data_IF_450173551142
#
_entry.id   IF_450173551142
#
_cell.length_a   1.000
_cell.length_b   1.000
_cell.length_c   1.000
_cell.angle_alpha   90.00
_cell.angle_beta   90.00
_cell.angle_gamma   90.00
#
_symmetry.space_group_name_H-M   'P 1'
#
loop_
_entity.id
_entity.type
_entity.pdbx_description
1 polymer ?
#
# COMPACT_ATOMS: atom_id res chain seq x y z
N UNK A 1 -16.46 -24.86 -43.72
CA UNK A 1 -15.06 -25.81 -43.04
C UNK A 1 -14.35 -25.55 -44.13
N UNK A 2 -12.97 -24.85 -43.70
CA UNK A 2 -11.77 -24.98 -44.10
C UNK A 2 -10.27 -24.47 -43.39
N UNK A 3 -9.99 -26.01 -42.81
CA UNK A 3 -8.98 -26.15 -41.92
C UNK A 3 -7.59 -25.67 -42.66
N UNK A 4 -7.30 -24.50 -41.43
CA UNK A 4 -5.53 -23.90 -41.71
C UNK A 4 -4.46 -24.73 -40.69
N UNK A 5 -4.21 -25.88 -41.62
CA UNK A 5 -3.09 -26.35 -40.64
C UNK A 5 -2.35 -25.95 -39.84
N UNK A 6 -1.79 -27.12 -39.40
CA UNK A 6 -0.39 -27.23 -37.78
C UNK A 6 0.83 -26.96 -38.68
N UNK A 7 1.70 -25.95 -38.09
CA UNK A 7 3.11 -25.83 -38.47
C UNK A 7 3.78 -26.74 -37.05
N UNK A 8 4.42 -27.81 -37.38
CA UNK A 8 5.26 -28.34 -36.26
C UNK A 8 6.71 -28.08 -36.70
N UNK A 9 7.11 -27.58 -35.62
CA UNK A 9 8.75 -27.39 -35.32
C UNK A 9 9.26 -28.51 -34.73
N UNK A 10 10.24 -29.12 -35.35
CA UNK A 10 11.35 -30.08 -34.84
C UNK A 10 12.14 -29.23 -34.72
N UNK A 11 12.48 -29.57 -33.32
CA UNK A 11 14.20 -30.04 -32.79
C UNK A 11 15.64 -29.13 -33.68
N UNK A 12 15.92 -28.68 -32.96
CA UNK A 12 17.83 -28.36 -32.84
C UNK A 12 18.60 -28.58 -31.53
N UNK A 13 19.00 -29.51 -30.95
CA UNK A 13 19.48 -29.96 -29.87
C UNK A 13 21.48 -29.62 -30.29
N UNK A 14 21.92 -28.38 -29.20
CA UNK A 14 23.16 -28.26 -29.86
C UNK A 14 23.64 -28.32 -28.33
N UNK A 15 24.40 -29.76 -28.49
CA UNK A 15 25.42 -29.76 -27.01
C UNK A 15 26.51 -28.96 -27.36
N UNK A 16 26.79 -28.21 -26.17
CA UNK A 16 28.05 -27.42 -26.33
C UNK A 16 28.68 -27.22 -25.11
N UNK A 17 29.52 -28.16 -24.36
CA UNK A 17 29.30 -28.19 -23.14
C UNK A 17 30.91 -27.10 -22.71
N UNK A 18 31.25 -26.11 -21.78
CA UNK A 18 32.63 -26.15 -21.54
C UNK A 18 32.21 -25.01 -20.16
N UNK A 19 32.15 -25.25 -19.29
CA UNK A 19 32.40 -24.10 -18.05
C UNK A 19 33.52 -23.61 -17.66
N UNK A 20 34.12 -22.42 -17.54
CA UNK A 20 34.30 -22.65 -15.73
C UNK A 20 33.71 -21.74 -15.16
N UNK A 21 34.21 -22.08 -14.03
CA UNK A 21 33.27 -21.34 -12.37
C UNK A 21 33.82 -19.91 -12.43
N UNK A 22 32.50 -19.68 -12.35
CA UNK A 22 33.18 -18.08 -11.90
C UNK A 22 32.61 -18.52 -10.84
N UNK A 23 32.92 -18.23 -9.54
CA UNK A 23 32.56 -17.74 -7.91
C UNK A 23 31.84 -16.55 -7.82
N UNK A 24 30.51 -16.62 -7.99
CA UNK A 24 29.26 -15.28 -8.34
C UNK A 24 29.38 -15.28 -6.47
N UNK A 25 29.58 -14.07 -6.06
CA UNK A 25 29.41 -14.15 -4.54
C UNK A 25 27.98 -14.24 -4.52
N UNK A 26 27.76 -14.31 -3.31
CA UNK A 26 26.23 -14.98 -2.41
C UNK A 26 25.16 -13.40 -3.24
N UNK A 27 24.57 -14.33 -4.08
CA UNK A 27 23.27 -12.91 -4.13
C UNK A 27 22.86 -12.47 -2.79
N UNK A 28 23.13 -10.78 -2.84
CA UNK A 28 23.02 -10.16 -1.54
C UNK A 28 21.04 -10.55 -1.65
N UNK A 29 20.44 -11.17 -0.68
CA UNK A 29 19.29 -11.20 -0.29
C UNK A 29 18.55 -9.84 -0.36
N UNK A 30 18.07 -9.81 -1.71
CA UNK A 30 17.21 -8.28 -2.03
C UNK A 30 16.81 -8.48 -0.88
N UNK A 31 17.07 -7.49 -0.18
CA UNK A 31 16.72 -6.73 1.33
C UNK A 31 14.76 -6.61 1.16
N UNK A 32 13.91 -7.24 1.87
CA UNK A 32 12.59 -6.94 1.80
C UNK A 32 12.70 -5.38 1.72
N UNK A 33 11.85 -4.63 0.91
CA UNK A 33 11.93 -2.85 0.71
C UNK A 33 11.58 -2.47 2.16
N UNK A 34 12.09 -1.47 2.85
CA UNK A 34 11.89 -1.04 3.92
C UNK A 34 10.43 -1.00 4.32
N UNK A 35 9.46 -1.22 5.51
CA UNK A 35 8.07 -0.41 5.38
C UNK A 35 7.97 0.50 4.85
N UNK A 36 8.79 2.00 5.23
CA UNK A 36 7.73 2.96 4.31
C UNK A 36 8.08 3.16 3.02
N UNK A 37 9.22 2.29 1.93
CA UNK A 37 8.98 1.67 0.71
C UNK A 37 8.02 1.21 0.05
N UNK A 38 7.80 0.22 1.01
CA UNK A 38 6.30 -0.27 0.58
C UNK A 38 5.16 0.40 0.55
N UNK A 39 4.80 1.64 1.58
CA UNK A 39 3.79 2.23 1.62
C UNK A 39 3.73 3.77 0.30
N UNK A 40 4.72 3.37 -0.11
CA UNK A 40 5.33 4.68 -1.14
C UNK A 40 5.07 3.88 -2.54
N UNK A 41 5.63 2.48 -2.73
CA UNK A 41 5.47 1.88 -3.74
C UNK A 41 3.83 2.06 -4.19
N UNK A 42 3.27 1.23 -3.11
CA UNK A 42 1.79 1.00 -2.83
C UNK A 42 0.88 2.28 -3.54
N UNK A 43 1.34 3.72 -2.88
CA UNK A 43 0.64 4.72 -2.76
C UNK A 43 0.59 5.08 -4.98
N UNK A 44 1.59 4.81 -5.20
CA UNK A 44 2.28 4.96 -6.53
C UNK A 44 1.20 4.62 -7.51
N UNK A 45 1.15 2.86 -7.22
CA UNK A 45 0.25 2.07 -8.06
C UNK A 45 -0.88 2.37 -7.84
N UNK A 46 -1.41 3.22 -6.50
CA UNK A 46 -2.58 3.40 -7.16
C UNK A 46 -3.69 4.28 -7.73
N UNK A 47 -2.54 5.65 -7.76
CA UNK A 47 -2.51 6.40 -8.86
C UNK A 47 -2.63 6.20 -10.31
N UNK A 48 -1.30 5.16 -10.29
CA UNK A 48 -0.89 4.87 -11.88
C UNK A 48 -2.34 4.02 -12.08
N UNK A 49 -3.77 2.83 -11.16
CA UNK A 49 -4.84 2.51 -11.79
C UNK A 49 -5.35 3.65 -12.42
N UNK A 50 -5.47 4.47 -11.48
CA UNK A 50 -6.46 6.07 -12.04
C UNK A 50 -6.21 6.52 -13.40
N UNK A 51 -5.07 6.76 -13.59
CA UNK A 51 -4.34 7.21 -14.52
C UNK A 51 -5.03 6.18 -15.93
N UNK A 52 -4.33 4.67 -15.90
CA UNK A 52 -4.53 3.89 -16.87
C UNK A 52 -6.17 4.07 -17.11
N UNK A 53 -7.20 4.29 -16.37
CA UNK A 53 -8.42 4.17 -16.27
C UNK A 53 -8.84 5.36 -17.26
N UNK A 54 -8.05 6.46 -17.75
CA UNK A 54 -8.42 7.63 -18.71
C UNK A 54 -8.01 7.25 -19.84
N UNK A 55 -7.04 5.93 -20.26
CA UNK A 55 -7.13 5.90 -21.52
C UNK A 55 -5.82 7.29 -22.39
N UNK A 56 -5.12 7.67 -21.22
CA UNK A 56 -4.42 8.75 -21.88
C UNK A 56 -3.96 8.27 -23.11
N UNK A 57 -3.21 9.54 -24.29
CA UNK A 57 -2.21 9.21 -25.30
C UNK A 57 -0.65 9.53 -24.85
N UNK A 58 -0.05 8.60 -25.55
CA UNK A 58 1.47 9.03 -25.04
C UNK A 58 2.08 9.71 -24.59
N UNK A 59 1.86 10.78 -25.34
CA UNK A 59 2.46 12.02 -25.01
C UNK A 59 1.84 12.61 -23.52
N UNK A 60 0.29 12.49 -23.44
CA UNK A 60 0.03 13.22 -22.08
C UNK A 60 0.57 12.05 -20.92
N UNK A 61 0.94 10.64 -21.46
CA UNK A 61 1.39 9.82 -20.53
C UNK A 61 3.09 10.57 -20.09
N UNK A 62 3.51 10.74 -21.08
CA UNK A 62 5.00 11.29 -20.89
C UNK A 62 5.19 12.58 -20.35
N UNK A 63 4.48 13.71 -20.52
CA UNK A 63 3.75 14.75 -19.78
C UNK A 63 3.70 14.16 -17.99
N UNK A 64 2.72 13.14 -17.58
CA UNK A 64 2.31 13.51 -16.89
C UNK A 64 3.50 12.16 -15.68
N UNK A 65 4.48 12.01 -16.69
CA UNK A 65 5.48 10.54 -15.72
C UNK A 65 6.40 11.94 -15.39
N UNK A 66 6.96 13.08 -16.59
CA UNK A 66 7.90 14.04 -15.62
C UNK A 66 7.32 14.77 -14.65
N UNK A 67 6.63 15.45 -15.02
CA UNK A 67 6.06 16.17 -13.87
C UNK A 67 5.48 15.34 -12.16
N UNK A 68 4.96 14.07 -11.92
CA UNK A 68 5.47 12.96 -11.53
C UNK A 68 6.80 12.87 -10.57
N UNK A 69 8.17 13.11 -11.70
CA UNK A 69 9.79 12.74 -11.35
C UNK A 69 10.01 13.86 -10.72
N UNK A 70 9.47 15.38 -11.09
CA UNK A 70 10.14 16.49 -10.93
C UNK A 70 9.15 16.78 -9.44
N UNK A 71 7.85 16.43 -9.57
CA UNK A 71 7.24 16.62 -7.60
C UNK A 71 7.92 15.76 -7.37
N UNK A 72 8.33 14.36 -7.14
CA UNK A 72 8.92 13.58 -6.33
C UNK A 72 10.37 14.13 -5.61
N UNK A 73 10.87 14.73 -7.01
CA UNK A 73 12.27 15.55 -6.19
C UNK A 73 11.90 16.71 -5.71
N UNK A 74 11.03 17.54 -5.85
CA UNK A 74 10.52 18.84 -5.00
C UNK A 74 10.02 17.88 -3.62
N UNK A 75 9.71 16.92 -3.42
CA UNK A 75 9.14 15.97 -1.69
C UNK A 75 10.30 15.56 -1.40
N UNK A 76 11.26 15.05 -2.34
CA UNK A 76 12.75 14.81 -1.38
C UNK A 76 13.19 15.74 -0.87
N UNK A 77 13.45 16.74 -1.46
CA UNK A 77 14.34 18.42 -0.95
C UNK A 77 13.42 18.65 -0.10
N UNK A 78 12.29 18.95 -0.16
CA UNK A 78 11.27 19.28 1.18
C UNK A 78 11.99 18.81 2.44
N UNK A 79 11.89 17.30 2.61
CA UNK A 79 12.45 15.85 2.82
C UNK A 79 13.89 16.15 4.35
N UNK A 80 14.73 16.46 2.55
CA UNK A 80 16.64 16.52 3.01
C UNK A 80 16.19 18.18 4.12
N UNK A 81 15.73 18.73 4.15
CA UNK A 81 15.75 20.11 4.69
C UNK A 81 15.67 19.86 6.31
N UNK A 82 15.18 19.04 6.47
CA UNK A 82 14.81 18.22 8.06
C UNK A 82 13.88 18.89 8.60
N UNK A 83 13.46 19.06 9.83
CA UNK A 83 12.71 19.35 10.60
C UNK A 83 12.65 21.30 11.28
N UNK A 84 13.97 21.11 10.47
CA UNK A 84 14.24 22.82 10.31
C UNK A 84 13.14 23.51 10.01
N UNK A 85 11.71 23.95 8.94
CA UNK A 85 11.13 24.32 8.77
C UNK A 85 10.36 24.72 9.64
N UNK A 86 9.40 25.49 9.74
CA UNK A 86 8.41 25.79 10.76
C UNK A 86 7.30 24.92 9.69
N UNK A 87 6.26 24.38 10.47
CA UNK A 87 4.80 23.52 9.76
C UNK A 87 4.57 24.73 8.85
N UNK A 88 3.90 25.59 9.11
CA UNK A 88 3.40 26.64 8.15
C UNK A 88 4.54 26.57 6.79
N UNK A 89 6.06 26.79 7.07
CA UNK A 89 6.57 26.79 5.87
C UNK A 89 6.78 25.83 4.65
N UNK A 90 6.60 24.40 5.51
CA UNK A 90 6.20 23.29 5.21
C UNK A 90 5.08 23.28 4.11
N UNK A 91 3.96 23.53 4.93
CA UNK A 91 2.84 23.49 4.06
C UNK A 91 2.48 24.74 3.08
N UNK A 92 2.99 25.31 3.07
CA UNK A 92 3.39 26.94 2.05
C UNK A 92 4.35 25.98 0.84
N UNK A 93 5.30 25.72 1.02
CA UNK A 93 6.11 24.93 0.42
C UNK A 93 5.59 23.77 -0.41
N UNK A 94 4.27 22.76 0.38
CA UNK A 94 4.09 22.13 -0.52
C UNK A 94 3.08 22.41 -1.24
N UNK A 95 2.05 23.70 -0.74
CA UNK A 95 1.32 23.90 -1.81
C UNK A 95 1.87 24.68 -3.19
N UNK A 96 2.95 25.12 -3.03
CA UNK A 96 3.77 25.93 -3.95
C UNK A 96 4.37 24.71 -4.87
N UNK A 97 4.49 23.64 -4.58
CA UNK A 97 4.76 22.47 -5.38
C UNK A 97 3.77 21.63 -6.44
N UNK A 98 2.39 21.60 -5.52
CA UNK A 98 0.73 21.26 -5.96
C UNK A 98 0.81 22.36 -7.20
N UNK A 99 1.37 23.31 -7.00
CA UNK A 99 0.89 24.22 -7.92
C UNK A 99 1.56 24.49 -9.22
N UNK A 100 2.71 24.24 -9.11
CA UNK A 100 3.38 24.09 -10.03
C UNK A 100 3.23 22.68 -10.88
N UNK A 101 2.72 21.89 -10.02
CA UNK A 101 2.31 20.63 -10.47
C UNK A 101 1.04 20.79 -11.55
N UNK A 102 0.13 21.35 -11.02
CA UNK A 102 -0.77 21.89 -11.65
C UNK A 102 -0.69 22.42 -13.00
N UNK A 103 0.14 23.53 -12.78
CA UNK A 103 0.44 24.10 -14.24
C UNK A 103 0.91 23.62 -15.41
N UNK A 104 1.83 22.57 -14.94
CA UNK A 104 2.58 22.01 -15.77
C UNK A 104 1.45 20.90 -16.64
N UNK A 105 0.40 20.14 -15.73
CA UNK A 105 -0.82 19.60 -16.13
C UNK A 105 -1.94 20.28 -16.52
N UNK A 106 -2.29 21.44 -16.72
CA UNK A 106 -3.08 22.11 -16.85
C UNK A 106 -3.71 22.02 -18.72
N UNK A 107 -2.47 21.88 -19.31
CA UNK A 107 -2.45 21.73 -20.71
C UNK A 107 -2.73 20.12 -21.34
N UNK A 108 -2.21 19.19 -20.50
CA UNK A 108 -2.34 18.11 -20.72
C UNK A 108 -3.14 17.00 -19.94
N UNK A 109 -3.87 17.24 -18.93
CA UNK A 109 -5.16 16.88 -18.75
C UNK A 109 -6.34 18.08 -18.59
N UNK A 110 -7.28 16.93 -18.80
CA UNK A 110 -8.84 18.00 -18.70
C UNK A 110 -9.19 18.52 -17.42
N UNK A 111 -9.66 19.69 -16.97
CA UNK A 111 -10.21 20.32 -15.98
C UNK A 111 -10.45 19.16 -14.66
N UNK A 112 -10.93 18.45 -14.80
CA UNK A 112 -11.65 16.93 -13.66
C UNK A 112 -10.73 16.34 -13.33
N UNK A 113 -9.62 15.82 -14.81
CA UNK A 113 -8.67 14.81 -14.73
C UNK A 113 -7.95 15.43 -13.37
N UNK A 114 -7.14 16.38 -13.90
CA UNK A 114 -6.08 17.53 -12.91
C UNK A 114 -6.85 17.50 -11.53
N UNK A 115 -7.85 17.98 -11.36
CA UNK A 115 -8.45 18.30 -9.95
C UNK A 115 -8.42 16.79 -9.53
N UNK A 116 -8.78 15.75 -10.14
CA UNK A 116 -9.15 13.66 -9.03
C UNK A 116 -7.00 13.72 -9.06
N UNK A 117 -6.40 13.91 -10.10
CA UNK A 117 -4.87 13.83 -10.26
C UNK A 117 -4.76 14.73 -9.02
N UNK A 118 -4.39 15.86 -8.94
CA UNK A 118 -3.96 16.32 -7.63
C UNK A 118 -4.65 16.39 -6.03
N UNK A 119 -5.92 16.13 -6.42
CA UNK A 119 -6.51 15.59 -5.10
C UNK A 119 -6.13 13.82 -4.42
N UNK A 120 -5.23 12.96 -5.69
CA UNK A 120 -4.61 11.83 -4.58
C UNK A 120 -3.05 12.29 -4.43
N UNK A 121 -2.67 13.11 -4.86
CA UNK A 121 -1.41 13.41 -4.63
C UNK A 121 -1.25 14.18 -3.13
N UNK A 122 -2.56 14.87 -2.59
CA UNK A 122 -2.39 15.74 -1.66
C UNK A 122 -2.69 14.71 -0.23
N UNK A 123 -3.27 13.43 -0.85
CA UNK A 123 -3.60 12.15 0.22
C UNK A 123 -2.35 11.38 0.38
N UNK A 124 -1.58 11.07 -0.79
CA UNK A 124 -0.14 10.62 -0.54
C UNK A 124 0.75 11.04 0.46
N UNK A 125 1.01 12.40 0.23
CA UNK A 125 1.66 13.34 0.65
C UNK A 125 1.51 13.85 2.18
N UNK A 126 -0.29 13.59 2.48
CA UNK A 126 -0.31 14.12 3.83
C UNK A 126 -0.97 12.81 4.54
N UNK A 127 -0.37 11.98 5.66
CA UNK A 127 -0.73 10.82 6.23
C UNK A 127 -2.32 11.56 7.12
N UNK A 128 -2.80 10.32 6.96
CA UNK A 128 -4.24 10.19 8.02
C UNK A 128 -4.06 10.77 8.99
N UNK A 129 -4.26 11.85 9.66
CA UNK A 129 -4.82 11.26 11.40
C UNK A 129 -6.19 10.62 11.52
N UNK A 130 -6.25 9.77 11.78
CA UNK A 130 -7.61 9.03 12.27
C UNK A 130 -8.11 9.90 13.32
N UNK A 131 -9.40 10.78 12.75
CA UNK A 131 -10.16 11.51 13.45
C UNK A 131 -10.75 11.15 14.50
N UNK A 132 -11.16 11.79 15.71
CA UNK A 132 -12.47 11.16 16.58
C UNK A 132 -13.51 10.84 16.17
N UNK A 133 -14.73 10.00 16.24
CA UNK A 133 -15.48 9.57 16.34
C UNK A 133 -16.58 8.94 14.92
N UNK A 134 -17.15 7.69 15.11
CA UNK A 134 -17.68 7.30 14.21
C UNK A 134 -19.38 7.72 13.42
N UNK A 135 -19.27 9.06 13.22
CA UNK A 135 -20.32 10.56 12.75
C UNK A 135 -20.35 10.03 11.34
N UNK A 136 -21.87 8.58 11.26
CA UNK A 136 -21.83 8.47 9.71
C UNK A 136 -22.26 9.70 8.39
N UNK A 137 -22.52 10.56 8.99
CA UNK A 137 -22.92 12.00 8.41
C UNK A 137 -21.66 12.13 8.01
N UNK A 138 -20.16 12.78 9.47
CA UNK A 138 -18.91 13.24 8.75
C UNK A 138 -18.50 12.00 7.66
N UNK A 139 -18.79 10.86 8.25
CA UNK A 139 -18.20 9.89 6.45
C UNK A 139 -18.69 10.15 5.62
N UNK A 140 -20.16 10.25 5.24
CA UNK A 140 -20.85 10.37 4.17
C UNK A 140 -19.50 11.85 2.99
N UNK A 141 -20.09 12.92 3.89
CA UNK A 141 -19.43 14.28 3.42
C UNK A 141 -17.84 14.01 3.42
N UNK A 142 -17.23 13.28 4.23
CA UNK A 142 -15.75 12.82 3.81
C UNK A 142 -15.40 12.07 2.27
N UNK A 143 -16.47 10.99 2.08
CA UNK A 143 -16.48 9.54 1.12
C UNK A 143 -16.52 10.91 -0.11
N UNK A 144 -17.87 12.15 -0.02
CA UNK A 144 -18.52 12.33 -0.89
C UNK A 144 -17.16 13.65 -1.46
N UNK A 145 -17.00 14.20 -0.60
CA UNK A 145 -15.82 15.14 -0.78
C UNK A 145 -14.46 14.58 -1.47
N UNK A 146 -14.08 13.60 -0.69
CA UNK A 146 -13.13 12.62 -1.38
C UNK A 146 -13.13 12.23 -2.65
N UNK A 147 -14.18 11.95 -3.49
CA UNK A 147 -14.37 10.96 -4.61
C UNK A 147 -15.58 11.80 -5.86
N UNK A 148 -15.81 12.91 -5.05
CA UNK A 148 -16.82 13.76 -6.36
C UNK A 148 -15.47 13.83 -7.75
N UNK A 149 -14.24 14.82 -7.47
CA UNK A 149 -13.25 15.04 -8.56
C UNK A 149 -13.01 13.80 -9.18
N UNK A 150 -12.95 12.44 -8.70
CA UNK A 150 -12.81 10.83 -9.45
C UNK A 150 -14.22 10.72 -10.25
N UNK A 151 -15.03 10.83 -9.79
CA UNK A 151 -16.28 10.63 -10.14
C UNK A 151 -16.64 11.26 -11.81
N UNK A 152 -16.19 12.58 -11.78
CA UNK A 152 -16.76 13.77 -12.54
C UNK A 152 -15.66 13.46 -13.83
N UNK A 153 -14.24 12.60 -13.30
CA UNK A 153 -13.24 12.08 -14.29
C UNK A 153 -13.72 10.86 -15.43
N UNK A 154 -15.10 10.10 -14.67
CA UNK A 154 -15.36 8.66 -15.21
C UNK A 154 -17.35 9.74 -15.67
N UNK A 155 -17.54 10.69 -15.44
CA UNK A 155 -19.00 11.35 -15.99
C UNK A 155 -20.24 10.33 -15.30
N UNK A 156 -19.83 10.08 -14.50
CA UNK A 156 -20.34 9.58 -13.19
C UNK A 156 -22.02 10.40 -12.84
N UNK A 157 -23.68 10.23 -12.93
CA UNK A 157 -24.13 11.00 -12.64
C UNK A 157 -24.59 10.73 -10.84
N UNK A 158 -25.52 11.17 -10.42
CA UNK A 158 -25.92 11.52 -9.33
C UNK A 158 -25.85 10.45 -8.65
N UNK A 159 -27.02 9.25 -9.10
CA UNK A 159 -27.34 8.08 -8.97
C UNK A 159 -26.27 7.19 -8.66
N UNK A 160 -25.07 7.15 -9.87
CA UNK A 160 -24.25 6.57 -9.66
C UNK A 160 -22.98 6.49 -8.83
N UNK A 161 -23.13 7.62 -8.78
CA UNK A 161 -22.24 8.17 -7.84
C UNK A 161 -22.30 7.71 -6.50
N UNK A 162 -23.92 7.95 -6.24
CA UNK A 162 -24.39 7.14 -4.80
C UNK A 162 -24.50 6.02 -4.51
N UNK A 163 -24.61 5.14 -5.88
CA UNK A 163 -24.37 4.09 -5.35
C UNK A 163 -23.15 3.45 -4.97
N UNK A 164 -21.85 4.12 -5.43
CA UNK A 164 -20.59 4.15 -5.23
C UNK A 164 -20.23 4.39 -3.71
N UNK A 165 -20.54 5.59 -3.59
CA UNK A 165 -20.52 5.70 -1.92
C UNK A 165 -21.04 4.84 -1.20
N UNK A 166 -22.78 4.73 -1.80
CA UNK A 166 -23.15 3.68 -0.49
C UNK A 166 -22.41 2.00 -0.93
N UNK A 167 -22.29 1.84 -1.70
CA UNK A 167 -21.34 0.44 -1.45
C UNK A 167 -20.22 0.45 -0.40
N UNK A 168 -19.27 1.93 -0.78
CA UNK A 168 -17.97 2.03 0.22
C UNK A 168 -19.04 1.90 1.57
N UNK A 169 -20.02 2.75 2.34
CA UNK A 169 -20.40 3.14 3.38
C UNK A 169 -20.59 1.15 3.56
N UNK A 170 -21.45 0.56 3.37
CA UNK A 170 -22.03 -0.80 3.90
C UNK A 170 -20.65 -1.51 3.58
N UNK A 171 -19.56 -1.47 2.98
CA UNK A 171 -18.10 -1.95 3.39
C UNK A 171 -17.61 -1.50 4.79
N UNK A 172 -17.63 -0.17 4.93
CA UNK A 172 -17.09 0.27 6.17
C UNK A 172 -17.52 -0.30 7.39
N UNK A 173 -19.10 -0.42 7.61
CA UNK A 173 -20.36 -1.27 8.60
C UNK A 173 -19.72 -2.31 8.72
N UNK A 174 -19.88 -3.15 7.85
CA UNK A 174 -19.13 -4.58 7.69
C UNK A 174 -17.76 -4.97 8.39
N UNK A 175 -17.12 -4.14 8.28
CA UNK A 175 -15.61 -4.08 8.35
C UNK A 175 -15.77 -3.50 10.43
N UNK A 176 -16.53 -2.52 10.45
CA UNK A 176 -16.85 -2.36 12.22
C UNK A 176 -17.30 -3.35 12.94
N UNK A 177 -18.83 -4.11 12.03
CA UNK A 177 -19.45 -5.32 12.70
C UNK A 177 -18.41 -6.27 12.90
N UNK A 178 -16.89 -6.80 11.89
CA UNK A 178 -16.37 -7.42 12.26
C UNK A 178 -15.08 -7.30 13.29
N UNK A 179 -14.93 -6.21 13.87
CA UNK A 179 -14.24 -5.52 14.64
C UNK A 179 -14.88 -5.52 16.42
N UNK A 180 -16.43 -5.87 16.61
CA UNK A 180 -16.98 -5.89 17.87
C UNK A 180 -16.51 -7.00 18.56
N UNK A 181 -16.04 -7.11 19.62
CA UNK A 181 -15.89 -7.73 20.40
C UNK A 181 -17.34 -8.48 20.62
N UNK A 182 -17.57 -10.31 20.47
CA UNK A 182 -18.77 -10.46 20.85
C UNK A 182 -19.75 -10.98 19.68
N UNK A 183 -19.40 -11.07 18.69
CA UNK A 183 -19.33 -11.82 17.63
C UNK A 183 -19.39 -13.27 17.69
N UNK A 184 -19.44 -14.43 18.26
CA UNK A 184 -19.11 -15.47 18.83
C UNK A 184 -18.71 -16.09 17.21
N UNK A 185 -18.30 -16.73 16.87
CA UNK A 185 -18.15 -17.55 15.70
C UNK A 185 -18.98 -18.71 15.97
N UNK A 186 -19.73 -19.58 15.15
CA UNK A 186 -19.83 -20.86 15.19
C UNK A 186 -18.77 -21.99 14.98
N UNK A 187 -18.65 -22.83 16.36
CA UNK A 187 -17.12 -23.27 16.37
C UNK A 187 -16.90 -24.14 15.25
N UNK A 188 -17.20 -24.37 13.76
CA UNK A 188 -16.78 -25.25 12.96
C UNK A 188 -15.95 -24.67 11.77
N UNK A 189 -15.75 -23.17 11.87
CA UNK A 189 -15.16 -23.09 10.90
C UNK A 189 -13.55 -22.25 11.08
N UNK A 190 -12.55 -22.70 10.55
CA UNK A 190 -11.40 -22.65 10.97
C UNK A 190 -10.55 -21.04 10.73
N UNK A 191 -11.50 -20.26 9.66
CA UNK A 191 -11.32 -18.79 10.05
C UNK A 191 -12.68 -18.02 9.41
N UNK A 192 -13.84 -17.72 10.60
CA UNK A 192 -14.73 -17.41 10.23
C UNK A 192 -15.20 -16.30 10.08
N UNK A 193 -13.99 -15.05 10.57
CA UNK A 193 -13.73 -13.93 10.44
C UNK A 193 -13.31 -13.52 9.07
N UNK A 194 -12.12 -14.39 8.76
CA UNK A 194 -11.90 -14.22 7.02
C UNK A 194 -12.87 -14.43 5.99
N UNK A 195 -13.86 -15.55 6.27
CA UNK A 195 -14.66 -15.79 5.12
C UNK A 195 -15.80 -15.03 5.16
N UNK A 196 -16.00 -14.07 6.85
CA UNK A 196 -16.54 -12.97 6.68
C UNK A 196 -16.26 -11.57 5.98
N UNK A 197 -15.18 -11.08 5.95
CA UNK A 197 -14.19 -10.30 5.25
C UNK A 197 -14.52 -10.93 3.59
N UNK A 198 -14.01 -11.90 3.49
CA UNK A 198 -13.83 -12.03 1.90
C UNK A 198 -15.04 -12.10 1.60
N UNK A 199 -16.54 -11.98 2.05
CA UNK A 199 -18.07 -11.93 1.53
C UNK A 199 -17.66 -10.31 1.29
N UNK A 200 -17.49 -9.46 2.18
CA UNK A 200 -17.65 -8.19 1.89
C UNK A 200 -16.63 -7.94 1.11
N UNK A 201 -15.91 -7.99 0.32
CA UNK A 201 -15.13 -7.88 -0.59
C UNK A 201 -15.77 -7.85 -1.87
N UNK A 202 -16.00 -9.35 -1.79
CA UNK A 202 -16.69 -9.70 -3.25
C UNK A 202 -18.07 -9.04 -3.10
N UNK A 203 -18.82 -8.75 -2.28
CA UNK A 203 -20.03 -8.05 -1.68
C UNK A 203 -20.12 -6.36 -2.57
N UNK A 204 -18.78 -5.80 -2.00
CA UNK A 204 -18.82 -4.49 -2.25
C UNK A 204 -18.04 -4.64 -3.81
N UNK A 205 -17.36 -5.01 -4.32
CA UNK A 205 -16.87 -5.16 -6.26
C UNK A 205 -18.09 -5.73 -6.88
N UNK A 206 -18.67 -6.47 -6.37
CA UNK A 206 -20.00 -7.00 -6.77
C UNK A 206 -21.10 -5.58 -7.16
N UNK A 207 -21.07 -5.31 -5.99
CA UNK A 207 -21.68 -3.71 -6.15
C UNK A 207 -21.16 -2.56 -6.93
N UNK A 208 -20.11 -2.40 -6.84
CA UNK A 208 -19.21 -1.20 -7.39
C UNK A 208 -19.25 -1.38 -9.15
N UNK A 209 -19.20 -3.23 -9.77
CA UNK A 209 -19.56 -4.02 -10.80
C UNK A 209 -20.38 -3.55 -11.68
N UNK A 210 -22.11 -2.97 -10.73
CA UNK A 210 -23.41 -2.83 -11.30
C UNK A 210 -23.16 -1.13 -11.78
N UNK A 211 -22.38 -0.77 -11.42
CA UNK A 211 -22.11 0.63 -12.36
C UNK A 211 -21.03 1.63 -12.72
N UNK A 212 -19.80 0.80 -12.21
CA UNK A 212 -18.36 1.22 -12.50
C UNK A 212 -18.12 0.04 -13.63
N UNK A 213 -17.56 0.53 -15.14
CA UNK A 213 -16.29 -0.28 -15.70
C UNK A 213 -15.25 -0.92 -15.24
N UNK A 214 -14.82 -2.37 -15.53
CA UNK A 214 -14.36 -3.03 -14.98
C UNK A 214 -12.55 -2.32 -14.58
N UNK A 215 -12.48 -1.36 -15.97
CA UNK A 215 -10.71 -1.02 -15.35
C UNK A 215 -10.97 0.44 -14.21
N UNK A 216 -12.58 1.25 -14.13
CA UNK A 216 -13.08 2.05 -13.40
C UNK A 216 -12.95 1.02 -11.79
N UNK A 217 -13.70 -0.13 -11.49
CA UNK A 217 -13.87 -0.73 -10.22
C UNK A 217 -12.48 -1.00 -9.80
N UNK A 218 -11.47 -1.52 -10.79
CA UNK A 218 -10.20 -1.83 -10.65
C UNK A 218 -9.25 -0.38 -10.23
N UNK A 219 -9.62 0.27 -10.84
CA UNK A 219 -9.26 1.91 -10.17
C UNK A 219 -9.54 2.26 -8.57
N UNK A 220 -11.22 2.00 -8.66
CA UNK A 220 -11.80 2.70 -6.75
C UNK A 220 -11.32 1.67 -5.55
N UNK A 221 -11.28 0.07 -6.56
CA UNK A 221 -10.42 -0.23 -5.30
C UNK A 221 -9.25 -0.79 -4.83
N UNK A 222 -8.50 -0.09 -6.23
CA UNK A 222 -7.38 0.40 -5.44
C UNK A 222 -7.23 1.49 -4.36
N UNK A 223 -7.97 2.64 -4.81
CA UNK A 223 -7.67 3.89 -4.19
C UNK A 223 -8.66 3.58 -2.53
N UNK A 224 -9.47 2.42 -2.40
CA UNK A 224 -9.87 2.52 -1.31
C UNK A 224 -9.87 1.01 -0.47
N UNK A 225 -8.28 0.77 -0.74
CA UNK A 225 -8.05 -0.73 -0.34
C UNK A 225 -8.48 -0.97 0.56
N UNK A 226 -8.77 -2.55 0.64
CA UNK A 226 -9.53 -2.81 2.00
C UNK A 226 -8.24 -3.26 3.20
N UNK A 227 -8.79 -2.96 4.62
CA UNK A 227 -7.65 -3.54 5.47
C UNK A 227 -7.37 -4.63 5.45
N UNK A 228 -6.44 -5.09 5.18
CA UNK A 228 -5.35 -6.56 4.79
C UNK A 228 -6.07 -7.16 5.69
N UNK A 229 -6.92 -8.57 5.76
CA UNK A 229 -6.39 -9.20 6.79
C UNK A 229 -5.42 -9.20 7.92
N UNK A 230 -4.59 -9.13 9.32
CA UNK A 230 -3.56 -9.84 9.55
C UNK A 230 -3.81 -11.35 9.35
N UNK A 231 -2.57 -11.18 9.17
CA UNK A 231 -1.88 -12.30 8.52
C UNK A 231 -1.86 -13.70 9.41
N UNK A 232 -3.02 -14.21 9.59
CA UNK A 232 -2.79 -15.53 10.25
C UNK A 232 -1.72 -16.31 10.32
N UNK A 233 -1.20 -16.36 11.55
CA UNK A 233 -0.08 -17.63 11.02
C UNK A 233 1.64 -17.59 10.48
N UNK A 234 2.06 -16.45 10.71
CA UNK A 234 3.21 -16.05 10.74
C UNK A 234 3.82 -16.63 12.05
N UNK A 235 4.39 -17.96 12.47
CA UNK A 235 4.38 -17.83 13.71
C UNK A 235 6.05 -17.34 13.84
N UNK A 236 6.49 -16.43 15.11
CA UNK A 236 7.84 -16.27 15.22
C UNK A 236 8.39 -17.67 14.82
N UNK A 237 9.49 -17.44 13.70
CA UNK A 237 10.65 -17.92 13.78
C UNK A 237 11.02 -18.62 14.73
N UNK A 238 10.91 -19.95 15.06
CA UNK A 238 11.97 -20.52 16.27
C UNK A 238 13.07 -20.22 16.14
N UNK A 239 12.78 -19.60 17.72
CA UNK A 239 14.74 -19.16 17.99
C UNK A 239 15.48 -19.48 17.14
N UNK A 240 16.49 -18.52 16.46
CA UNK A 240 17.18 -18.92 15.56
C UNK A 240 18.25 -19.51 16.90
N UNK A 241 18.92 -20.67 16.59
CA UNK A 241 19.82 -21.42 17.52
C UNK A 241 20.97 -20.29 17.69
N UNK A 242 21.62 -19.98 19.05
CA UNK A 242 22.51 -19.26 19.51
C UNK A 242 23.70 -19.48 18.33
N UNK A 243 23.62 -18.48 17.47
CA UNK A 243 25.24 -18.27 16.45
C UNK A 243 26.19 -19.22 17.24
N UNK A 244 27.49 -19.74 16.26
CA UNK A 244 28.40 -20.29 17.04
C UNK A 244 28.95 -19.33 16.97
N UNK A 245 29.91 -19.38 18.10
CA UNK A 245 31.22 -18.18 18.66
C UNK A 245 31.82 -18.02 17.53
N UNK A 246 32.05 -16.20 17.09
CA UNK A 246 33.32 -16.21 16.16
C UNK A 246 34.53 -16.79 16.64
N UNK A 247 34.97 -17.24 15.45
CA UNK A 247 36.56 -17.64 15.46
C UNK A 247 37.20 -16.48 15.89
N UNK A 248 38.03 -16.73 17.16
CA UNK A 248 39.09 -15.45 17.82
C UNK A 248 38.91 -14.11 19.13
N UNK A 249 37.67 -14.82 19.89
CA UNK A 249 37.90 -14.00 20.82
C UNK A 249 38.24 -14.84 22.13
N UNK A 250 39.07 -14.14 22.97
CA UNK A 250 39.51 -15.12 23.93
C UNK A 250 38.47 -15.15 25.19
N UNK A 251 38.72 -15.79 26.08
CA UNK A 251 37.67 -16.16 27.02
C UNK A 251 37.59 -15.43 28.36
N UNK A 252 36.69 -14.78 28.59
CA UNK A 252 36.86 -13.70 29.85
C UNK A 252 37.25 -14.20 31.15
N UNK A 253 37.73 -13.82 31.66
CA UNK A 253 38.10 -14.73 32.86
C UNK A 253 36.90 -15.11 33.51
N UNK A 254 36.93 -16.13 34.80
CA UNK A 254 35.76 -16.34 35.54
C UNK A 254 35.89 -15.36 36.95
N UNK A 255 34.74 -15.37 37.17
CA UNK A 255 33.85 -14.10 37.85
C UNK A 255 34.29 -14.82 39.07
N UNK A 256 34.69 -14.20 40.00
CA UNK A 256 35.22 -14.92 41.45
C UNK A 256 33.74 -15.23 42.31
N UNK A 257 33.51 -15.95 42.83
CA UNK A 257 32.51 -16.33 43.60
C UNK A 257 32.43 -15.12 44.99
N UNK A 258 30.59 -15.23 45.15
CA UNK A 258 30.24 -14.41 46.06
C UNK A 258 30.96 -14.57 47.40
N UNK A 259 30.91 -13.81 48.51
CA UNK A 259 31.47 -14.45 49.84
C UNK A 259 29.88 -15.18 50.59
N UNK A 260 30.22 -15.83 51.27
CA UNK A 260 29.01 -16.23 51.92
C UNK A 260 28.81 -15.55 53.38
N UNK A 261 26.89 -15.22 53.25
CA UNK A 261 26.20 -14.70 54.53
C UNK A 261 26.35 -14.43 55.63
N UNK A 262 27.14 -14.01 56.85
CA UNK A 262 27.58 -13.78 57.61
C UNK A 262 25.98 -14.58 58.51
N UNK A 263 26.93 -15.75 59.19
CA UNK A 263 25.78 -16.26 60.38
C UNK A 263 25.26 -14.80 61.32
N UNK A 264 24.15 -15.61 61.84
CA UNK A 264 23.23 -15.06 62.83
C UNK A 264 24.07 -14.86 64.33
N UNK A 265 24.20 -13.47 65.09
CA UNK A 265 24.59 -14.11 66.36
C UNK A 265 23.70 -15.41 67.95
N UNK A 266 23.68 -15.84 68.45
CA UNK A 266 23.00 -16.63 69.57
C UNK A 266 22.03 -15.91 70.14
N UNK A 267 21.11 -16.41 70.37
CA UNK A 267 20.13 -15.79 71.79
C UNK A 267 20.47 -15.93 73.28
N UNK A 268 20.34 -15.30 74.00
CA UNK A 268 20.88 -15.30 75.43
C UNK A 268 20.33 -16.83 76.37
#
# INVERSE_FOLDING_TARGET
MQARSKSLFALAVTLTALSPLAMAAPPERAQPPAPHSAKQAHATALKDAVVASWQLDQRQQAALAQADSEFRDGLRQLRGDGPKAAPEARRGALDALLERQRQQLADVLEPAQLRAYLMLERQAAMPRHPGPAHDPAALDADLQARFTPLFATWQLDQQQSAQVLNAQRTFFDGLHQLKRPGAAPDAEVDDPRGERFKRLIEQRHSALAQVLSPEQVTAFEALTQPPRPPRAGQAPAPDAPPAPPAPGTPPAPPVPDAPPAPSAPPAP
#
